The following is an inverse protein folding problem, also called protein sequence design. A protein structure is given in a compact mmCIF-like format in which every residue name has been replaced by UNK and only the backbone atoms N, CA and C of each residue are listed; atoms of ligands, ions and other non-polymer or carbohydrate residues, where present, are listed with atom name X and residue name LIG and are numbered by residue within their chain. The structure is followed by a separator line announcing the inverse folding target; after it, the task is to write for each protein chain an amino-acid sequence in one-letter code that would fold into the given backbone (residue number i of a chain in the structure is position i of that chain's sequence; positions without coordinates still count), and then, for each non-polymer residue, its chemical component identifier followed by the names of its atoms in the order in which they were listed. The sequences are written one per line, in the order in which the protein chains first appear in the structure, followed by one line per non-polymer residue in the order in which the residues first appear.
data_IF_796837175095
#
_entry.id   IF_796837175095
#
_cell.length_a   1.000
_cell.length_b   1.000
_cell.length_c   1.000
_cell.angle_alpha   90.00
_cell.angle_beta   90.00
_cell.angle_gamma   90.00
#
_symmetry.space_group_name_H-M   'P 1'
#
loop_
_entity.id
_entity.type
_entity.pdbx_description
1 polymer ?
#
# COMPACT_ATOMS: atom_id res chain seq x y z
N UNK A 1 -18.21 57.22 -50.83
CA UNK A 1 -18.65 55.81 -49.55
C UNK A 1 -17.65 55.45 -49.62
N UNK A 2 -16.64 54.81 -48.66
CA UNK A 2 -16.25 53.80 -48.97
C UNK A 2 -16.78 52.86 -47.55
N UNK A 3 -17.23 51.80 -48.15
CA UNK A 3 -17.31 50.99 -46.29
C UNK A 3 -16.50 49.67 -46.20
N UNK A 4 -15.90 50.35 -44.84
CA UNK A 4 -14.91 49.58 -44.20
C UNK A 4 -16.16 48.26 -43.70
N UNK A 5 -15.25 46.60 -44.06
CA UNK A 5 -16.32 45.97 -43.18
C UNK A 5 -15.00 44.85 -42.48
N UNK A 6 -14.91 44.83 -41.26
CA UNK A 6 -14.62 44.85 -39.85
C UNK A 6 -14.78 43.20 -39.94
N UNK A 7 -13.61 42.44 -40.06
CA UNK A 7 -13.46 40.84 -40.02
C UNK A 7 -13.21 40.81 -38.06
N UNK A 8 -14.37 40.18 -37.55
CA UNK A 8 -14.09 39.39 -36.10
C UNK A 8 -13.60 38.28 -36.56
N UNK A 9 -12.56 38.52 -36.09
CA UNK A 9 -11.91 36.77 -35.79
C UNK A 9 -12.15 36.12 -34.02
N UNK A 10 -13.28 35.54 -34.29
CA UNK A 10 -13.57 34.35 -33.08
C UNK A 10 -12.36 33.63 -32.98
N UNK A 11 -11.40 34.12 -31.98
CA UNK A 11 -10.34 33.09 -31.22
C UNK A 11 -11.69 32.07 -30.81
N UNK A 12 -11.68 30.75 -31.30
CA UNK A 12 -11.93 29.45 -29.96
C UNK A 12 -11.02 29.15 -29.69
N UNK A 13 -10.95 29.22 -28.36
CA UNK A 13 -9.94 28.94 -26.79
C UNK A 13 -10.67 27.49 -26.58
N UNK A 14 -10.12 26.13 -27.45
CA UNK A 14 -10.38 25.18 -27.10
C UNK A 14 -10.06 24.53 -25.56
N UNK A 15 -10.64 25.25 -24.56
CA UNK A 15 -10.41 24.74 -23.43
C UNK A 15 -10.29 22.65 -23.26
N UNK A 16 -9.18 22.42 -23.35
CA UNK A 16 -8.82 20.79 -23.25
C UNK A 16 -9.70 20.69 -21.56
N UNK A 17 -10.49 19.85 -21.87
CA UNK A 17 -11.26 18.92 -20.88
C UNK A 17 -9.94 17.98 -19.99
N UNK A 18 -9.44 19.02 -19.27
CA UNK A 18 -8.50 17.72 -18.14
C UNK A 18 -9.54 16.43 -17.89
N UNK A 19 -9.60 15.25 -18.47
CA UNK A 19 -9.83 13.89 -18.10
C UNK A 19 -9.56 13.88 -16.83
N UNK A 20 -10.26 13.53 -15.63
CA UNK A 20 -9.90 13.39 -14.43
C UNK A 20 -9.07 11.86 -14.55
N UNK A 21 -7.72 12.40 -14.41
CA UNK A 21 -6.51 10.73 -14.30
C UNK A 21 -8.03 9.55 -13.87
N UNK A 22 -7.84 8.38 -14.61
CA UNK A 22 -8.20 7.69 -14.27
C UNK A 22 -7.36 6.91 -13.16
N UNK A 23 -8.13 6.55 -12.11
CA UNK A 23 -7.45 5.87 -10.84
C UNK A 23 -7.28 4.35 -11.25
N UNK A 24 -5.83 4.00 -10.58
CA UNK A 24 -4.83 2.94 -11.12
C UNK A 24 -4.36 2.32 -9.37
N UNK A 25 -3.88 1.34 -9.71
CA UNK A 25 -3.69 0.41 -8.56
C UNK A 25 -2.12 -0.36 -8.82
N UNK A 26 -1.13 -0.37 -8.45
CA UNK A 26 0.43 -0.21 -8.98
C UNK A 26 0.56 -2.56 -8.19
N UNK A 27 1.00 -3.03 -8.43
CA UNK A 27 1.27 -4.40 -8.28
C UNK A 27 2.80 -4.81 -8.48
N UNK A 28 3.19 -6.28 -7.78
CA UNK A 28 4.37 -6.65 -7.94
C UNK A 28 3.90 -8.02 -8.93
N UNK A 29 4.84 -8.03 -9.88
CA UNK A 29 4.72 -9.93 -10.48
C UNK A 29 6.14 -9.66 -11.36
N UNK A 30 6.54 -10.78 -10.95
CA UNK A 30 8.01 -11.74 -11.10
C UNK A 30 9.38 -10.36 -11.04
N UNK A 31 9.30 -10.05 -9.54
CA UNK A 31 10.20 -8.82 -9.43
C UNK A 31 10.16 -7.99 -10.26
N UNK A 32 8.98 -7.46 -10.64
CA UNK A 32 8.71 -6.00 -11.78
C UNK A 32 6.97 -5.54 -10.98
N UNK A 33 7.50 -4.09 -11.05
CA UNK A 33 6.13 -3.44 -10.79
C UNK A 33 5.85 -3.25 -12.24
N UNK A 34 4.56 -2.88 -11.82
CA UNK A 34 3.44 -2.83 -12.82
C UNK A 34 1.89 -1.74 -12.16
N UNK A 35 1.65 -1.30 -13.27
CA UNK A 35 0.21 -0.80 -13.30
C UNK A 35 -0.98 -1.41 -13.88
N UNK A 36 -2.36 -1.31 -13.09
CA UNK A 36 -3.25 -1.24 -14.31
C UNK A 36 -4.57 -0.28 -14.00
N UNK A 37 -5.74 -0.01 -14.77
CA UNK A 37 -6.71 0.30 -14.46
C UNK A 37 -7.38 -0.24 -12.95
N UNK A 38 -8.44 0.19 -12.67
CA UNK A 38 -8.92 -0.40 -10.92
C UNK A 38 -10.49 -1.50 -11.61
N UNK A 39 -9.93 -1.57 -13.40
CA UNK A 39 -11.00 -2.91 -13.55
C UNK A 39 -10.11 -3.77 -14.18
N UNK A 40 -8.72 -3.87 -13.90
CA UNK A 40 -7.78 -4.78 -14.46
C UNK A 40 -7.12 -4.37 -15.70
N UNK A 41 -7.79 -3.60 -16.02
CA UNK A 41 -7.19 -3.27 -18.05
C UNK A 41 -5.85 -2.60 -18.00
N UNK A 42 -5.13 -2.57 -19.10
CA UNK A 42 -4.54 -1.48 -19.58
C UNK A 42 -2.97 -2.34 -18.56
N UNK A 43 -2.65 -3.19 -17.94
CA UNK A 43 -1.73 -3.88 -17.32
C UNK A 43 -0.32 -3.05 -18.46
N UNK A 44 0.81 -2.49 -17.68
CA UNK A 44 1.64 -2.23 -17.75
C UNK A 44 3.12 -2.33 -17.27
N UNK A 45 4.43 -3.04 -16.81
CA UNK A 45 5.39 -2.79 -16.53
C UNK A 45 6.16 -1.74 -16.46
N UNK A 46 6.07 -1.08 -15.19
CA UNK A 46 7.26 0.33 -15.24
C UNK A 46 8.29 0.30 -14.73
N UNK A 47 8.82 -0.69 -13.92
CA UNK A 47 10.21 -0.96 -13.13
C UNK A 47 10.34 -1.72 -12.93
N UNK A 48 11.55 -2.43 -12.51
CA UNK A 48 11.92 -3.71 -11.71
C UNK A 48 12.33 -3.08 -10.23
N UNK A 49 11.48 -4.22 -9.88
CA UNK A 49 11.63 -4.19 -8.01
C UNK A 49 10.33 -4.90 -7.32
N UNK A 50 10.20 -4.25 -6.06
CA UNK A 50 9.49 -5.29 -5.52
C UNK A 50 8.71 -3.86 -4.46
N UNK A 51 7.19 -4.25 -3.54
CA UNK A 51 6.82 -3.67 -2.60
C UNK A 51 6.07 -2.22 -3.44
N UNK A 52 5.72 -2.00 -4.39
CA UNK A 52 5.34 -1.04 -4.86
C UNK A 52 4.06 0.16 -4.05
N UNK A 53 4.41 1.32 -4.00
CA UNK A 53 3.30 2.24 -3.38
C UNK A 53 2.56 3.57 -4.41
N UNK A 54 2.11 3.35 -5.41
CA UNK A 54 1.23 4.31 -6.12
C UNK A 54 0.80 5.81 -5.15
N UNK A 55 1.07 6.49 -5.92
CA UNK A 55 0.93 7.82 -5.22
C UNK A 55 -0.61 8.27 -4.93
N UNK A 56 -1.11 9.40 -4.31
CA UNK A 56 -2.48 9.57 -4.03
C UNK A 56 -3.55 9.61 -5.75
N UNK A 57 -2.33 10.76 -5.89
CA UNK A 57 -3.02 11.55 -7.45
C UNK A 57 -2.66 10.65 -8.93
N UNK A 58 -2.14 9.46 -8.15
CA UNK A 58 -1.44 8.80 -9.82
C UNK A 58 -0.37 8.94 -10.49
N UNK A 59 0.16 9.98 -10.06
CA UNK A 59 1.11 10.19 -10.93
C UNK A 59 1.97 9.30 -10.75
N UNK A 60 2.57 9.26 -9.59
CA UNK A 60 4.11 8.19 -9.36
C UNK A 60 3.78 6.82 -8.71
N UNK A 61 5.05 6.00 -8.67
CA UNK A 61 5.02 4.82 -8.16
C UNK A 61 6.73 4.47 -7.10
N UNK A 62 6.54 4.54 -5.99
CA UNK A 62 7.30 4.19 -5.37
C UNK A 62 7.84 3.05 -4.89
N UNK A 63 8.90 2.31 -4.84
CA UNK A 63 8.97 0.93 -4.43
C UNK A 63 10.06 0.71 -3.85
N UNK A 64 10.83 -0.23 -3.98
CA UNK A 64 12.22 -1.25 -3.14
C UNK A 64 12.57 -1.54 -4.47
N UNK A 65 13.80 -0.93 -4.71
CA UNK A 65 14.80 -0.84 -6.27
C UNK A 65 15.50 -1.70 -5.47
N UNK A 66 15.92 -2.70 -5.79
CA UNK A 66 16.78 -4.32 -5.43
C UNK A 66 17.84 -4.62 -6.09
N UNK A 67 19.16 -4.34 -6.00
CA UNK A 67 20.33 -4.62 -6.42
C UNK A 67 21.00 -5.75 -6.13
N UNK A 68 21.35 -6.11 -6.35
CA UNK A 68 22.54 -7.68 -6.09
C UNK A 68 23.60 -7.06 -5.79
N UNK A 69 24.67 -7.65 -4.05
CA UNK A 69 25.58 -7.09 -3.92
C UNK A 69 26.55 -8.58 -3.10
N UNK A 70 27.96 -8.74 -3.11
CA UNK A 70 28.50 -9.61 -2.49
C UNK A 70 28.07 -10.28 -1.23
N UNK A 71 27.68 -9.71 -0.54
CA UNK A 71 27.40 -10.39 0.84
C UNK A 71 25.69 -10.14 1.17
N UNK A 72 25.40 -9.40 0.54
CA UNK A 72 23.86 -8.78 1.01
C UNK A 72 22.93 -8.22 -0.32
N UNK A 73 21.64 -8.05 -0.10
CA UNK A 73 21.10 -7.39 -1.18
C UNK A 73 20.83 -6.05 -0.75
N UNK A 74 21.00 -5.05 -1.44
CA UNK A 74 20.94 -3.77 -1.29
C UNK A 74 19.17 -3.36 -1.76
N UNK A 75 18.60 -2.24 -0.70
CA UNK A 75 17.11 -2.08 -0.93
C UNK A 75 17.15 -0.60 -0.80
N UNK A 76 17.04 0.12 -1.81
CA UNK A 76 16.57 1.40 -1.89
C UNK A 76 15.47 2.39 -2.17
N UNK A 77 14.67 3.10 -1.42
CA UNK A 77 13.49 3.19 -2.03
C UNK A 77 13.60 4.08 -3.53
N UNK A 78 12.83 3.35 -5.12
CA UNK A 78 12.98 4.60 -5.93
C UNK A 78 11.45 4.50 -6.28
N UNK A 79 11.39 6.49 -7.04
CA UNK A 79 10.22 6.55 -7.69
C UNK A 79 10.31 6.82 -9.12
N UNK A 80 9.26 6.16 -9.33
CA UNK A 80 9.10 6.25 -10.93
C UNK A 80 8.27 6.89 -11.46
N UNK A 81 8.24 8.11 -12.15
CA UNK A 81 7.05 9.10 -12.58
C UNK A 81 6.15 8.14 -14.01
N UNK A 82 5.09 8.14 -13.70
CA UNK A 82 4.11 7.24 -14.66
C UNK A 82 3.88 8.36 -15.95
N UNK A 83 4.02 9.38 -15.87
CA UNK A 83 4.18 9.95 -17.28
C UNK A 83 5.28 9.97 -18.77
N UNK A 84 6.70 9.82 -17.89
CA UNK A 84 7.59 9.72 -18.69
C UNK A 84 8.48 8.22 -18.42
N UNK A 85 8.40 7.81 -17.37
CA UNK A 85 9.01 6.48 -17.25
C UNK A 85 10.34 6.50 -16.31
N UNK A 86 10.52 8.19 -15.89
CA UNK A 86 11.22 8.68 -15.21
C UNK A 86 11.80 8.07 -13.90
N UNK A 87 13.08 7.36 -13.05
CA UNK A 87 12.98 6.89 -11.98
C UNK A 87 14.36 7.64 -11.43
N UNK A 88 14.37 7.92 -9.83
CA UNK A 88 15.06 8.40 -9.09
C UNK A 88 15.19 7.70 -7.92
N UNK A 89 16.18 7.46 -7.31
CA UNK A 89 16.79 6.63 -6.39
C UNK A 89 16.97 7.75 -4.82
N UNK A 90 16.60 7.51 -3.67
CA UNK A 90 16.96 8.07 -2.58
C UNK A 90 17.55 7.57 -2.28
N UNK A 91 19.30 8.03 -2.99
CA UNK A 91 20.36 7.35 -2.01
C UNK A 91 21.24 8.59 -0.79
N UNK A 92 20.20 9.20 -0.51
CA UNK A 92 20.71 9.68 1.09
C UNK A 92 19.99 9.77 2.34
N UNK A 93 18.91 8.74 1.75
CA UNK A 93 19.09 7.30 3.10
C UNK A 93 20.36 6.99 4.00
N UNK A 94 20.09 6.73 5.35
CA UNK A 94 20.95 6.69 5.88
C UNK A 94 21.18 4.65 6.34
N UNK A 95 20.71 4.35 5.34
CA UNK A 95 20.54 2.81 5.21
C UNK A 95 20.32 2.62 3.61
N UNK A 96 21.43 1.23 3.49
CA UNK A 96 21.45 0.43 2.09
C UNK A 96 20.13 -0.58 2.16
N UNK A 97 19.12 -0.40 3.41
CA UNK A 97 18.29 -1.59 3.25
C UNK A 97 16.95 -0.84 3.91
N UNK A 98 16.16 -0.37 3.01
CA UNK A 98 14.83 0.27 2.98
C UNK A 98 13.89 -0.17 2.57
N UNK A 99 12.63 -0.34 3.04
CA UNK A 99 10.94 -1.41 2.48
C UNK A 99 9.89 -0.35 3.11
N UNK A 100 8.67 -1.09 2.40
CA UNK A 100 7.42 -0.46 2.85
C UNK A 100 7.26 0.74 2.28
N UNK A 101 7.82 1.60 1.30
CA UNK A 101 7.00 3.06 0.94
C UNK A 101 5.85 2.76 1.34
N UNK A 102 5.28 3.75 1.83
CA UNK A 102 3.56 4.41 1.90
C UNK A 102 3.33 6.18 1.45
N UNK A 103 2.93 6.54 0.45
CA UNK A 103 2.50 8.03 0.45
C UNK A 103 1.69 8.81 1.82
N UNK A 104 2.09 9.47 1.76
CA UNK A 104 0.82 10.23 2.70
C UNK A 104 -0.05 10.33 1.91
N UNK A 105 -1.35 10.84 2.88
CA UNK A 105 -2.38 11.38 1.88
C UNK A 105 -2.66 12.63 0.95
N UNK A 106 -1.44 13.41 1.50
CA UNK A 106 -1.12 14.41 0.45
C UNK A 106 -0.24 14.33 -0.56
N UNK A 107 0.66 13.64 -0.38
CA UNK A 107 1.46 12.89 -1.39
C UNK A 107 2.82 13.70 -1.79
N UNK A 108 3.14 14.39 0.26
CA UNK A 108 4.36 15.05 -0.13
C UNK A 108 5.23 14.13 0.63
N UNK A 109 4.92 13.13 1.50
CA UNK A 109 5.50 12.64 2.12
C UNK A 109 6.13 10.87 1.90
N UNK A 110 6.52 10.39 2.38
CA UNK A 110 6.73 8.29 2.19
C UNK A 110 6.65 8.43 3.75
N UNK A 111 6.34 7.37 4.12
CA UNK A 111 6.49 6.45 5.35
C UNK A 111 7.07 5.70 5.06
N UNK A 112 8.48 4.83 6.21
CA UNK A 112 8.91 3.73 5.46
C UNK A 112 9.85 3.16 6.11
N UNK A 113 10.21 1.79 6.33
CA UNK A 113 11.21 0.91 7.27
C UNK A 113 12.29 1.31 6.82
N UNK A 114 13.64 1.55 7.65
CA UNK A 114 14.87 1.17 7.44
C UNK A 114 15.45 0.52 8.70
N UNK A 115 16.91 -0.03 8.18
CA UNK A 115 17.57 -0.85 8.94
C UNK A 115 18.80 -0.48 9.25
N UNK A 116 19.24 0.32 10.09
CA UNK A 116 20.82 0.48 10.58
C UNK A 116 21.01 -0.23 11.55
N UNK A 117 21.34 -0.17 12.46
CA UNK A 117 21.07 -1.32 14.08
C UNK A 117 20.27 -1.96 14.42
N UNK A 118 18.94 -1.19 14.43
CA UNK A 118 17.59 -1.67 14.60
C UNK A 118 16.60 -1.69 13.52
N UNK A 119 15.36 -2.30 13.15
CA UNK A 119 14.83 -1.55 12.05
C UNK A 119 14.29 -0.11 12.80
N UNK A 120 13.59 0.89 12.04
CA UNK A 120 13.07 2.21 12.34
C UNK A 120 11.99 2.62 11.27
N UNK A 121 11.00 3.08 11.89
CA UNK A 121 10.02 3.72 11.28
C UNK A 121 10.06 4.84 11.03
N UNK A 122 10.48 5.21 10.08
CA UNK A 122 10.48 6.68 9.08
C UNK A 122 9.68 7.50 8.26
N UNK A 123 9.81 8.74 7.72
CA UNK A 123 9.74 9.26 7.25
C UNK A 123 10.44 10.15 6.02
N UNK A 124 10.09 10.55 4.48
CA UNK A 124 11.17 11.16 3.93
C UNK A 124 9.98 11.58 3.16
N UNK A 125 10.70 13.31 2.27
CA UNK A 125 9.98 13.53 1.43
C UNK A 125 10.36 13.16 0.08
N UNK A 126 9.64 13.15 -1.24
CA UNK A 126 10.17 11.93 -2.69
C UNK A 126 11.27 12.61 -2.86
N UNK A 127 11.88 13.83 -2.88
CA UNK A 127 12.52 14.07 -3.59
C UNK A 127 13.81 13.87 -2.80
N UNK A 128 14.32 13.08 -1.04
CA UNK A 128 14.74 12.40 -0.29
C UNK A 128 15.08 13.12 0.80
N UNK A 129 14.74 14.65 0.65
CA UNK A 129 14.95 15.62 1.79
C UNK A 129 14.05 15.45 2.88
N UNK A 130 14.58 15.63 4.22
CA UNK A 130 13.49 16.03 5.12
C UNK A 130 13.67 14.47 5.90
N UNK A 131 14.16 13.68 5.99
CA UNK A 131 14.30 12.27 6.22
C UNK A 131 14.45 12.36 7.82
N UNK A 132 13.09 11.11 8.99
CA UNK A 132 13.09 11.42 9.89
C UNK A 132 13.13 10.60 10.60
N UNK A 133 13.56 9.52 11.71
CA UNK A 133 13.17 8.63 12.09
C UNK A 133 12.34 9.02 13.02
N UNK A 134 10.83 8.29 13.11
CA UNK A 134 9.62 8.39 13.94
C UNK A 134 9.54 7.62 15.31
N UNK A 135 10.27 6.19 14.97
CA UNK A 135 10.91 5.34 15.72
C UNK A 135 11.57 4.44 16.11
N UNK A 136 11.82 3.85 16.61
CA UNK A 136 13.12 2.66 16.32
C UNK A 136 12.69 1.43 17.33
N UNK A 137 12.71 0.51 17.04
CA UNK A 137 12.36 -0.88 17.80
C UNK A 137 13.40 -1.15 18.81
N UNK A 138 12.90 -1.66 19.52
CA UNK A 138 13.97 -2.25 20.77
C UNK A 138 13.93 -3.42 20.72
N UNK A 139 15.56 -3.57 21.20
CA UNK A 139 16.36 -5.08 21.30
C UNK A 139 15.82 -5.66 19.44
N UNK A 140 15.60 -6.66 19.68
CA UNK A 140 15.43 -7.59 18.15
C UNK A 140 13.78 -7.27 17.55
N UNK A 141 13.13 -6.80 17.88
CA UNK A 141 12.11 -6.56 17.59
C UNK A 141 11.77 -5.54 16.19
N UNK A 142 10.81 -5.61 15.47
CA UNK A 142 10.76 -4.44 14.37
C UNK A 142 9.29 -3.84 14.57
N UNK A 143 8.86 -2.77 13.66
CA UNK A 143 7.80 -2.47 13.16
C UNK A 143 7.85 -2.91 11.74
N UNK A 144 6.45 -3.08 11.44
CA UNK A 144 5.31 -3.91 9.75
C UNK A 144 4.55 -2.78 9.53
N UNK A 145 4.31 -2.82 8.55
CA UNK A 145 3.42 -2.30 7.44
C UNK A 145 2.77 -0.98 8.14
N UNK A 146 4.06 0.29 7.81
CA UNK A 146 3.44 1.91 7.94
C UNK A 146 2.35 2.27 7.18
N UNK A 147 0.94 2.78 7.75
CA UNK A 147 -0.13 2.90 7.14
C UNK A 147 -0.01 4.90 8.04
N UNK A 148 -0.34 5.77 6.54
CA UNK A 148 -0.79 7.37 7.67
C UNK A 148 -1.89 7.08 8.32
N UNK A 149 -2.21 7.97 9.58
CA UNK A 149 -3.15 8.39 9.95
C UNK A 149 -3.87 9.32 8.85
N UNK A 150 -4.85 9.86 8.58
CA UNK A 150 -5.64 10.67 7.75
C UNK A 150 -4.95 11.69 7.82
N UNK A 151 -5.05 12.48 9.10
CA UNK A 151 -4.29 13.72 9.48
C UNK A 151 -2.95 14.07 9.38
N UNK A 152 -2.31 12.90 8.84
CA UNK A 152 -1.04 13.18 8.53
C UNK A 152 -0.19 13.53 10.14
N UNK A 153 -0.52 13.50 11.16
CA UNK A 153 -0.04 13.41 12.31
C UNK A 153 0.35 12.45 12.79
N UNK A 154 0.16 11.25 12.48
CA UNK A 154 0.09 9.44 13.21
C UNK A 154 1.12 8.99 11.93
N UNK A 155 1.32 7.89 12.65
CA UNK A 155 1.22 6.49 11.80
C UNK A 155 1.04 5.23 12.20
N UNK A 156 0.15 4.21 11.61
CA UNK A 156 -0.50 2.93 11.92
C UNK A 156 0.89 2.19 12.00
N UNK A 157 1.53 1.23 12.45
CA UNK A 157 1.96 -0.19 12.10
C UNK A 157 1.88 -1.33 13.18
N UNK A 158 2.35 -2.55 13.43
CA UNK A 158 2.19 -3.77 14.20
C UNK A 158 3.97 -3.99 14.10
N UNK A 159 3.88 -4.44 15.26
CA UNK A 159 4.87 -5.54 15.93
C UNK A 159 4.81 -7.07 16.13
N UNK A 160 3.44 -7.65 15.15
CA UNK A 160 3.27 -8.79 15.21
C UNK A 160 2.71 -9.18 16.56
N UNK A 161 2.57 -8.68 17.15
CA UNK A 161 1.72 -8.83 18.78
C UNK A 161 0.37 -7.94 18.85
N UNK A 162 0.71 -6.24 18.46
CA UNK A 162 0.35 -5.48 18.58
C UNK A 162 0.24 -4.06 17.41
N UNK A 163 -0.90 -3.94 17.48
CA UNK A 163 -1.19 -2.60 16.29
C UNK A 163 -1.02 -1.06 17.49
N UNK A 164 -0.31 -0.27 16.72
CA UNK A 164 0.14 1.06 17.39
C UNK A 164 -0.04 1.97 16.21
N UNK A 165 -0.69 3.03 17.27
CA UNK A 165 -0.57 4.44 16.47
C UNK A 165 0.80 5.28 17.45
N UNK A 166 1.23 5.67 16.27
CA UNK A 166 2.41 6.60 16.90
C UNK A 166 2.08 7.48 15.84
N UNK A 167 2.44 8.92 16.62
CA UNK A 167 2.74 10.20 16.35
C UNK A 167 4.07 10.52 15.68
N UNK A 168 3.96 11.25 14.74
CA UNK A 168 5.68 11.71 14.25
C UNK A 168 6.80 12.37 15.22
N UNK A 169 6.33 12.36 15.77
CA UNK A 169 7.64 12.33 17.26
C UNK A 169 8.08 11.71 17.92
N UNK A 170 7.23 10.21 17.70
CA UNK A 170 7.46 8.74 18.44
C UNK A 170 6.87 8.60 19.42
N UNK A 171 5.64 9.35 19.72
CA UNK A 171 5.12 8.71 21.17
C UNK A 171 3.93 7.71 20.30
N UNK A 172 3.90 6.49 21.48
CA UNK A 172 2.82 5.71 20.97
C UNK A 172 1.47 6.41 21.87
N UNK A 173 0.47 6.46 20.60
CA UNK A 173 -0.67 7.29 20.71
C UNK A 173 -1.80 6.18 21.68
N UNK A 174 -2.04 5.13 20.80
CA UNK A 174 -2.82 4.35 21.00
C UNK A 174 -1.60 2.55 21.01
N UNK A 175 -2.37 1.57 21.59
CA UNK A 175 -1.96 0.31 21.09
C UNK A 175 -3.10 -0.93 21.36
N UNK A 176 -3.01 -1.81 20.46
CA UNK A 176 -3.89 -2.44 20.35
C UNK A 176 -3.65 -4.00 20.24
N UNK A 177 -3.61 -4.86 21.04
CA UNK A 177 -2.99 -6.42 21.24
C UNK A 177 -3.84 -6.59 20.34
N UNK A 178 -3.77 -7.75 19.26
CA UNK A 178 -4.47 -8.80 17.96
C UNK A 178 -4.90 -9.63 18.16
N UNK A 179 -4.36 -10.45 19.37
CA UNK A 179 -5.09 -11.51 19.60
C UNK A 179 -6.40 -11.50 21.02
N UNK A 180 -6.39 -10.29 21.30
CA UNK A 180 -7.28 -9.55 22.36
C UNK A 180 -8.33 -9.15 21.36
N UNK A 181 -8.13 -8.88 20.33
CA UNK A 181 -9.17 -8.06 19.45
C UNK A 181 -9.67 -9.01 18.38
N UNK A 182 -9.17 -10.02 18.12
CA UNK A 182 -9.57 -10.68 16.93
C UNK A 182 -9.24 -12.52 17.54
N UNK A 183 -9.54 -12.72 18.44
CA UNK A 183 -9.47 -14.02 19.38
C UNK A 183 -8.82 -15.10 18.41
N UNK A 184 -7.71 -16.28 18.47
CA UNK A 184 -6.79 -16.81 17.55
C UNK A 184 -6.56 -16.20 16.54
N UNK A 185 -6.31 -15.09 16.82
CA UNK A 185 -5.62 -13.93 14.95
C UNK A 185 -4.26 -13.71 15.74
N UNK A 186 -3.33 -14.36 14.30
CA UNK A 186 -1.84 -13.63 14.63
C UNK A 186 -1.41 -12.54 13.59
N UNK A 187 -0.36 -12.10 13.67
CA UNK A 187 -0.15 -10.98 12.34
C UNK A 187 1.31 -11.95 12.22
N UNK A 188 2.02 -12.04 11.12
CA UNK A 188 3.23 -12.33 10.17
C UNK A 188 4.07 -10.53 10.09
N UNK A 189 5.05 -10.98 9.77
CA UNK A 189 6.27 -9.54 8.98
C UNK A 189 5.12 -9.19 7.92
N UNK A 190 4.74 -9.79 7.52
CA UNK A 190 4.16 -9.55 5.87
C UNK A 190 2.82 -9.00 5.92
N UNK A 191 2.49 -9.68 7.44
CA UNK A 191 0.81 -8.87 7.73
C UNK A 191 0.65 -7.44 7.57
N UNK A 192 -0.10 -6.99 6.52
CA UNK A 192 -0.49 -5.48 5.90
C UNK A 192 -1.78 -4.84 6.98
N UNK A 193 -0.93 -4.00 7.23
CA UNK A 193 -2.33 -2.90 7.81
C UNK A 193 -2.89 -1.52 7.01
N UNK A 194 -3.45 -1.32 6.36
CA UNK A 194 -4.11 -0.16 5.78
C UNK A 194 -5.34 0.53 6.32
N UNK A 195 -5.18 2.08 5.90
CA UNK A 195 -6.28 2.48 6.57
C UNK A 195 -7.00 2.98 5.53
N UNK A 196 -8.44 3.33 6.02
CA UNK A 196 -9.93 3.07 5.01
C UNK A 196 -9.65 5.18 4.75
N UNK A 197 -10.27 5.15 3.04
CA UNK A 197 -10.24 6.72 2.74
C UNK A 197 -10.76 7.74 3.71
N UNK A 198 -11.45 7.26 4.70
CA UNK A 198 -12.51 8.01 5.65
C UNK A 198 -11.80 8.16 6.99
N UNK A 199 -10.43 7.38 6.89
CA UNK A 199 -10.09 6.98 8.77
C UNK A 199 -10.27 6.54 9.45
N UNK A 200 -11.44 5.70 9.40
CA UNK A 200 -12.28 5.03 10.37
C UNK A 200 -12.28 3.59 10.56
N UNK A 201 -11.65 2.95 9.99
CA UNK A 201 -11.29 1.89 9.83
C UNK A 201 -10.08 1.20 9.55
N UNK A 202 -9.41 0.39 9.65
CA UNK A 202 -7.99 -0.36 9.43
C UNK A 202 -8.49 -1.76 8.80
N UNK A 203 -7.98 -1.65 7.58
CA UNK A 203 -7.84 -3.36 6.87
C UNK A 203 -6.47 -4.02 7.33
N UNK A 204 -6.83 -5.22 7.54
CA UNK A 204 -5.72 -6.25 8.27
C UNK A 204 -5.86 -7.44 7.27
N UNK A 205 -4.73 -7.95 7.22
CA UNK A 205 -4.53 -9.50 6.92
C UNK A 205 -3.75 -9.55 8.34
N UNK A 206 -4.73 -10.82 8.83
CA UNK A 206 -4.88 -11.44 9.71
C UNK A 206 -4.56 -13.85 9.46
N UNK A 207 -3.95 -13.97 10.90
CA UNK A 207 -3.20 -14.96 10.26
C UNK A 207 -4.43 -16.19 11.44
N UNK A 208 -5.05 -16.85 11.19
CA UNK A 208 -5.71 -17.59 11.84
C UNK A 208 -5.67 -19.39 12.19
N UNK A 209 -4.69 -19.04 12.98
CA UNK A 209 -4.12 -20.12 13.62
C UNK A 209 -4.98 -22.09 14.01
N UNK A 210 -5.94 -21.49 14.24
CA UNK A 210 -6.71 -22.44 14.67
C UNK A 210 -8.10 -23.26 13.33
N UNK A 211 -7.90 -22.37 12.05
CA UNK A 211 -8.94 -22.28 11.12
C UNK A 211 -8.24 -23.71 10.48
N UNK A 212 -9.45 -24.15 9.67
CA UNK A 212 -8.86 -25.44 9.07
C UNK A 212 -7.72 -24.82 7.82
N UNK A 213 -7.19 -25.52 7.84
CA UNK A 213 -6.45 -25.11 6.59
C UNK A 213 -6.36 -26.29 5.14
N UNK A 214 -5.85 -25.58 4.21
CA UNK A 214 -5.85 -26.36 3.34
C UNK A 214 -4.72 -26.97 2.57
N UNK A 215 -4.89 -28.28 1.71
CA UNK A 215 -3.61 -29.12 1.88
C UNK A 215 -2.80 -28.57 0.94
N UNK A 216 -2.98 -27.73 0.11
CA UNK A 216 -2.20 -26.94 -1.12
C UNK A 216 -1.48 -25.64 -0.38
N UNK A 217 -1.70 -25.38 1.38
CA UNK A 217 -1.15 -24.26 1.65
C UNK A 217 -0.54 -24.24 2.66
N UNK A 218 1.17 -23.92 2.96
CA UNK A 218 1.67 -24.17 3.98
C UNK A 218 1.47 -22.62 5.19
N UNK A 219 1.02 -23.12 6.66
CA UNK A 219 0.98 -22.12 7.51
C UNK A 219 -0.31 -21.93 7.75
N UNK A 220 -0.78 -20.58 8.82
CA UNK A 220 -2.01 -20.47 9.02
C UNK A 220 -2.88 -19.72 7.86
N UNK A 221 -3.95 -19.98 7.79
CA UNK A 221 -5.05 -19.74 6.79
C UNK A 221 -4.97 -17.86 7.13
N UNK A 222 -4.52 -17.31 6.12
CA UNK A 222 -4.58 -15.38 6.62
C UNK A 222 -6.47 -15.37 5.92
N UNK A 223 -6.74 -14.32 6.80
CA UNK A 223 -7.92 -13.59 6.20
C UNK A 223 -8.12 -12.29 6.27
N UNK A 224 -8.59 -11.56 6.11
CA UNK A 224 -9.18 -10.71 5.82
C UNK A 224 -9.94 -9.68 6.95
N UNK A 225 -9.79 -8.96 7.83
CA UNK A 225 -10.46 -8.00 8.47
C UNK A 225 -11.20 -6.93 8.57
N UNK A 226 -11.70 -6.04 9.13
CA UNK A 226 -11.41 -4.49 9.20
C UNK A 226 -11.71 -4.42 10.79
N UNK A 227 -11.29 -3.40 11.47
CA UNK A 227 -11.23 -2.65 12.92
C UNK A 227 -11.65 -1.72 12.65
N UNK A 228 -12.82 -1.35 13.40
CA UNK A 228 -13.45 0.02 13.75
C UNK A 228 -12.56 0.52 14.58
N UNK A 229 -11.38 2.32 14.67
CA UNK A 229 -10.76 2.50 15.08
C UNK A 229 -11.38 3.02 16.77
N UNK A 230 -12.51 3.57 16.68
CA UNK A 230 -12.98 4.58 17.77
C UNK A 230 -14.04 3.27 18.74
N UNK A 231 -14.02 2.27 18.27
CA UNK A 231 -15.13 1.08 18.84
C UNK A 231 -14.04 0.03 19.31
N UNK A 232 -12.91 -0.52 18.17
CA UNK A 232 -12.29 -1.13 18.65
C UNK A 232 -12.86 -2.50 17.79
N UNK A 233 -14.18 -2.53 17.54
CA UNK A 233 -15.00 -3.68 16.79
C UNK A 233 -14.48 -4.28 15.55
N UNK A 234 -13.96 -5.69 15.91
CA UNK A 234 -13.36 -6.05 14.37
C UNK A 234 -14.03 -6.60 13.33
N UNK A 235 -14.51 -7.02 12.12
CA UNK A 235 -15.33 -7.48 11.33
C UNK A 235 -14.30 -8.38 10.50
N UNK A 236 -14.47 -9.89 10.09
CA UNK A 236 -13.97 -10.04 9.14
C UNK A 236 -14.76 -10.25 8.06
N UNK A 237 -13.89 -9.88 6.83
CA UNK A 237 -14.62 -9.89 5.47
C UNK A 237 -14.30 -10.86 4.51
N UNK A 238 -13.23 -11.65 4.32
CA UNK A 238 -13.29 -12.92 4.14
C UNK A 238 -14.00 -14.16 4.87
N UNK A 239 -14.97 -15.23 4.12
CA UNK A 239 -15.40 -16.15 4.43
C UNK A 239 -14.02 -17.37 4.99
N UNK A 240 -14.20 -18.15 5.79
CA UNK A 240 -13.48 -19.07 6.03
C UNK A 240 -12.47 -19.73 4.92
N UNK A 241 -13.71 -20.08 4.03
CA UNK A 241 -13.23 -20.45 2.68
C UNK A 241 -12.44 -19.99 1.92
N UNK A 242 -12.12 -18.81 2.14
CA UNK A 242 -10.94 -17.74 1.23
C UNK A 242 -9.90 -17.29 1.53
N UNK A 243 -9.18 -17.49 1.54
CA UNK A 243 -7.80 -17.02 2.34
C UNK A 243 -7.74 -15.51 1.56
N UNK A 244 -7.41 -14.50 2.48
CA UNK A 244 -7.18 -13.45 1.58
C UNK A 244 -6.16 -12.28 2.88
N UNK A 245 -5.01 -11.68 1.94
CA UNK A 245 -4.49 -11.08 2.29
C UNK A 245 -3.93 -9.92 1.34
N UNK A 246 -3.22 -9.10 2.31
CA UNK A 246 -2.13 -7.80 1.49
C UNK A 246 -3.58 -6.80 0.64
N UNK A 247 -4.64 -6.49 1.70
CA UNK A 247 -5.83 -5.80 1.39
C UNK A 247 -5.43 -4.38 1.01
N UNK A 248 -5.91 -3.66 0.34
CA UNK A 248 -5.85 -2.48 0.28
C UNK A 248 -7.52 -1.66 0.12
N UNK A 249 -7.56 -0.40 -0.16
CA UNK A 249 -8.79 0.18 -0.09
C UNK A 249 -8.87 0.75 -1.77
N UNK A 250 -9.98 0.38 -2.47
CA UNK A 250 -10.98 1.22 -3.28
C UNK A 250 -11.29 2.45 -3.24
N UNK A 251 -12.51 2.24 -2.02
CA UNK A 251 -13.26 3.09 -0.95
C UNK A 251 -13.26 2.41 -0.08
N UNK A 252 -14.42 3.18 0.69
CA UNK A 252 -14.98 2.96 1.75
C UNK A 252 -15.67 1.57 1.90
N UNK A 253 -16.36 1.03 1.02
CA UNK A 253 -16.69 0.06 0.68
C UNK A 253 -16.36 -1.54 0.14
N UNK A 254 -15.14 -1.31 -0.89
CA UNK A 254 -14.41 -1.97 -2.32
C UNK A 254 -13.08 -2.01 -1.61
N UNK A 255 -12.51 -3.39 -1.79
CA UNK A 255 -11.17 -3.46 -1.65
C UNK A 255 -10.69 -4.05 -2.63
N UNK A 256 -9.01 -4.20 -2.98
CA UNK A 256 -8.26 -5.60 -3.29
C UNK A 256 -7.69 -6.01 -2.86
N UNK A 257 -7.12 -7.25 -3.21
CA UNK A 257 -6.47 -8.10 -2.12
C UNK A 257 -6.15 -9.05 -2.73
N UNK A 258 -5.10 -9.96 -1.88
CA UNK A 258 -4.30 -11.28 -2.55
C UNK A 258 -5.21 -12.49 -2.22
N UNK A 259 -5.34 -13.33 -3.05
CA UNK A 259 -6.12 -14.29 -3.22
C UNK A 259 -5.17 -15.36 -4.00
N UNK A 260 -4.84 -16.97 -3.15
CA UNK A 260 -4.49 -18.03 -3.90
C UNK A 260 -5.43 -19.03 -4.34
N UNK A 261 -6.23 -19.03 -5.25
CA UNK A 261 -7.42 -20.66 -5.62
C UNK A 261 -7.36 -21.56 -5.49
N UNK A 262 -7.64 -22.12 -4.77
CA UNK A 262 -7.15 -23.84 -4.68
C UNK A 262 -6.69 -24.44 -6.07
N UNK A 263 -5.59 -25.08 -6.12
CA UNK A 263 -4.78 -25.48 -6.85
C UNK A 263 -3.93 -24.80 -7.99
N UNK A 264 -3.92 -23.49 -7.70
CA UNK A 264 -2.98 -22.42 -8.50
C UNK A 264 -1.94 -22.54 -7.80
N UNK A 265 -0.75 -21.54 -8.67
CA UNK A 265 0.44 -22.23 -7.53
C UNK A 265 0.52 -20.28 -7.44
N UNK A 266 0.00 -19.63 -7.64
CA UNK A 266 0.47 -18.62 -7.71
C UNK A 266 -0.89 -17.28 -6.87
N UNK A 267 -0.79 -16.28 -6.51
CA UNK A 267 -1.69 -15.71 -5.35
C UNK A 267 -1.80 -14.29 -7.16
N UNK A 268 -3.24 -13.92 -7.06
CA UNK A 268 -4.37 -13.35 -7.91
C UNK A 268 -4.62 -12.12 -6.96
N UNK A 269 -4.94 -10.91 -7.97
CA UNK A 269 -5.73 -9.71 -6.99
C UNK A 269 -6.91 -9.97 -7.33
N UNK A 270 -7.86 -9.86 -6.44
CA UNK A 270 -9.12 -9.86 -6.70
C UNK A 270 -9.54 -8.58 -5.55
N UNK A 271 -11.16 -8.20 -6.37
CA UNK A 271 -11.67 -7.02 -5.85
C UNK A 271 -13.03 -8.00 -4.67
N UNK A 272 -13.38 -7.27 -3.43
CA UNK A 272 -14.58 -7.39 -3.31
C UNK A 272 -15.24 -6.64 -2.37
N UNK A 273 -16.83 -7.07 -2.05
CA UNK A 273 -17.21 -5.70 -1.43
C UNK A 273 -16.78 -6.17 0.06
N UNK A 274 -16.96 -5.16 1.12
CA UNK A 274 -16.82 -5.34 2.10
C UNK A 274 -18.10 -6.68 2.93
N UNK A 275 -19.06 -6.63 2.54
CA UNK A 275 -19.97 -7.60 2.98
C UNK A 275 -19.96 -8.86 2.52
N UNK A 276 -18.60 -9.45 1.82
CA UNK A 276 -18.06 -10.67 1.02
C UNK A 276 -18.50 -10.83 -0.20
N UNK A 277 -19.03 -9.81 -0.97
CA UNK A 277 -20.06 -9.96 -2.19
C UNK A 277 -19.19 -9.47 -3.17
N UNK A 278 -19.63 -9.77 -4.39
CA UNK A 278 -19.00 -9.06 -5.81
C UNK A 278 -17.49 -9.35 -5.84
N UNK A 279 -17.72 -10.78 -5.53
CA UNK A 279 -15.93 -11.08 -5.86
C UNK A 279 -15.24 -11.41 -7.03
N UNK A 280 -14.36 -10.32 -7.76
CA UNK A 280 -13.99 -10.75 -9.44
C UNK A 280 -12.34 -10.64 -9.10
N UNK A 281 -11.59 -11.74 -9.93
CA UNK A 281 -10.58 -11.75 -10.12
C UNK A 281 -10.08 -10.48 -11.02
N UNK A 282 -9.18 -9.57 -10.93
CA UNK A 282 -8.39 -8.52 -11.49
C UNK A 282 -7.46 -9.46 -12.59
N UNK A 283 -6.06 -9.45 -11.50
CA UNK A 283 -4.95 -9.95 -12.01
C UNK A 283 -4.51 -11.26 -11.65
N UNK A 284 -4.01 -11.91 -12.68
CA UNK A 284 -3.24 -12.81 -12.38
C UNK A 284 -1.77 -12.57 -12.02
N UNK A 285 -1.16 -14.12 -10.79
CA UNK A 285 0.21 -13.66 -10.54
C UNK A 285 0.81 -12.44 -9.71
N UNK A 286 0.17 -12.21 -8.96
CA UNK A 286 0.66 -11.07 -8.46
C UNK A 286 0.91 -10.95 -7.04
N UNK A 287 1.61 -10.12 -6.64
CA UNK A 287 1.71 -9.86 -5.15
C UNK A 287 2.06 -7.86 -4.87
N UNK A 288 1.64 -7.24 -3.44
CA UNK A 288 1.73 -5.99 -3.14
C UNK A 288 1.00 -5.60 -3.46
N UNK A 289 -0.11 -5.04 -3.78
CA UNK A 289 -1.10 -4.27 -4.05
C UNK A 289 -1.24 -2.65 -3.54
N UNK A 290 -1.28 -1.50 -4.54
CA UNK A 290 -1.55 -0.36 -3.87
C UNK A 290 -2.80 0.63 -5.08
N UNK A 291 -3.13 1.57 -4.44
CA UNK A 291 -4.39 1.77 -5.15
C UNK A 291 -4.03 3.62 -4.78
N UNK A 292 -4.29 4.16 -6.33
CA UNK A 292 -4.43 5.38 -6.03
C UNK A 292 -5.66 6.08 -5.90
N UNK A 293 -5.62 7.04 -4.64
CA UNK A 293 -6.80 7.40 -4.17
C UNK A 293 -7.66 8.85 -4.55
N UNK A 294 -7.15 9.07 -5.50
CA UNK A 294 -7.85 10.27 -5.94
C UNK A 294 -7.60 10.47 -7.56
#
# INVERSE_FOLDING_TARGET
MKVSRLLWLLCFASAGLATAAQRQFAFERDNAIWVANLDGTNERKIANGIFPAISPDGASVAFVAVEPSETTSIRRIAIVQLSDGKTSVLNDLPSDNAYYPVWSPDGKRLALLVRQNVWQLATVAPDGSDFRIVKSAVGSGAFYSPSWARDEASLFCHDITNIHQVSLDGQILSTWNVEKVIPNGSMSADGRIVLSPDGRKLLMSVDMGEEHNRPDWDGPPPALWTLEIATQKPRRITPPTLFGWDGCWIDNQTVLFLTQPVGEKFASIFQMSLDGKNLKRLINNARFVSVSTR
#
